data_IF_303229030163
#
_entry.id   IF_303229030163
#
_cell.length_a   1.000
_cell.length_b   1.000
_cell.length_c   1.000
_cell.angle_alpha   90.00
_cell.angle_beta   90.00
_cell.angle_gamma   90.00
#
_symmetry.space_group_name_H-M   'P 1'
#
loop_
_entity.id
_entity.type
_entity.pdbx_description
1 polymer ?
#
# COMPACT_ATOMS: atom_id res chain seq x y z
N UNK A 1 -27.70 18.50 19.42
CA UNK A 1 -26.74 17.51 19.02
C UNK A 1 -26.90 17.91 17.58
N UNK A 2 -25.66 18.30 16.49
CA UNK A 2 -25.37 18.16 15.59
C UNK A 2 -24.62 17.10 15.05
N UNK A 3 -25.04 16.03 14.60
CA UNK A 3 -24.36 15.01 13.83
C UNK A 3 -22.94 15.57 12.73
N UNK A 4 -22.07 15.92 12.82
CA UNK A 4 -21.30 16.42 11.97
C UNK A 4 -21.18 14.79 11.12
N UNK A 5 -21.54 14.88 10.14
CA UNK A 5 -21.62 13.42 8.70
C UNK A 5 -19.62 13.67 8.46
N UNK A 6 -18.83 12.86 8.73
CA UNK A 6 -17.80 12.90 8.44
C UNK A 6 -17.87 11.87 6.97
N UNK A 7 -17.08 12.61 5.57
CA UNK A 7 -16.55 11.65 4.81
C UNK A 7 -15.34 11.94 4.47
N UNK A 8 -14.90 10.80 3.73
CA UNK A 8 -13.30 10.81 3.32
C UNK A 8 -13.14 10.85 1.89
N UNK A 9 -12.23 11.56 1.20
CA UNK A 9 -11.68 11.53 -0.38
C UNK A 9 -10.17 11.51 -0.02
N UNK A 10 -9.99 11.64 -1.09
CA UNK A 10 -8.86 11.99 -2.08
C UNK A 10 -8.31 13.52 -2.96
N UNK A 11 -7.33 14.11 -2.48
CA UNK A 11 -6.88 15.35 -3.21
C UNK A 11 -6.52 15.25 -4.35
N UNK A 12 -7.21 15.13 -5.31
CA UNK A 12 -6.72 14.51 -7.14
C UNK A 12 -5.83 15.61 -7.41
N UNK A 13 -5.58 17.06 -6.82
CA UNK A 13 -5.54 18.34 -7.21
C UNK A 13 -5.00 19.13 -6.39
N UNK A 14 -4.09 20.11 -6.22
CA UNK A 14 -4.36 21.54 -5.33
C UNK A 14 -5.79 21.81 -4.81
N UNK A 15 -6.70 21.86 -5.53
CA UNK A 15 -7.57 22.63 -5.10
C UNK A 15 -9.07 21.81 -6.37
N UNK A 16 -8.54 20.35 -5.83
CA UNK A 16 -9.79 19.38 -6.18
C UNK A 16 -9.81 18.20 -5.41
N UNK A 17 -10.91 18.03 -4.45
CA UNK A 17 -11.01 17.04 -3.77
C UNK A 17 -12.28 15.62 -4.14
N UNK A 18 -12.22 14.78 -4.49
CA UNK A 18 -12.73 13.74 -4.77
C UNK A 18 -13.11 13.16 -3.77
N UNK A 19 -14.60 12.91 -3.50
CA UNK A 19 -15.12 12.03 -2.13
C UNK A 19 -15.74 11.12 -2.64
N UNK A 20 -15.58 9.92 -1.77
CA UNK A 20 -15.27 8.44 -1.64
C UNK A 20 -17.24 8.18 -2.15
N UNK A 21 -17.97 9.20 -1.60
CA UNK A 21 -19.58 9.03 -1.63
C UNK A 21 -19.92 10.48 -2.09
N UNK A 22 -20.97 10.28 -2.53
CA UNK A 22 -21.94 11.82 -2.74
C UNK A 22 -22.15 12.27 -1.42
N UNK A 23 -22.39 13.33 -1.49
CA UNK A 23 -22.96 14.32 -0.73
C UNK A 23 -24.29 14.50 -0.84
N UNK A 24 -24.90 13.61 -0.56
CA UNK A 24 -26.68 13.30 -0.20
C UNK A 24 -27.32 14.50 0.22
N UNK A 25 -26.94 15.62 0.34
CA UNK A 25 -27.00 17.67 0.53
C UNK A 25 -28.00 18.31 -0.45
N UNK A 26 -29.15 18.81 0.13
CA UNK A 26 -29.72 19.98 -0.88
C UNK A 26 -28.75 20.96 -0.88
N UNK A 27 -29.26 21.64 -1.98
CA UNK A 27 -27.96 23.36 -2.35
C UNK A 27 -28.05 23.86 -0.91
N UNK A 28 -27.17 24.37 -0.62
CA UNK A 28 -27.13 24.58 1.05
C UNK A 28 -25.32 24.68 1.11
N UNK A 29 -25.51 25.90 2.28
CA UNK A 29 -23.64 26.17 2.90
C UNK A 29 -23.72 25.38 3.50
N UNK A 30 -22.12 24.79 3.27
CA UNK A 30 -21.02 23.64 4.07
C UNK A 30 -20.21 24.13 5.15
N UNK A 31 -19.67 23.57 5.88
CA UNK A 31 -18.22 23.75 5.94
C UNK A 31 -17.91 22.56 5.85
N UNK A 32 -16.08 22.56 5.40
CA UNK A 32 -15.55 21.32 4.99
C UNK A 32 -14.04 21.81 5.91
N UNK A 33 -14.02 20.69 6.85
CA UNK A 33 -12.67 20.50 7.51
C UNK A 33 -12.00 19.61 6.57
N UNK A 34 -10.65 19.99 6.44
CA UNK A 34 -10.11 18.93 5.51
C UNK A 34 -8.57 19.00 6.98
N UNK A 35 -8.18 17.44 7.51
CA UNK A 35 -7.17 17.29 8.02
C UNK A 35 -6.58 16.33 7.35
N UNK A 36 -5.48 16.71 7.08
CA UNK A 36 -3.99 15.89 6.62
C UNK A 36 -3.74 14.44 7.15
N UNK A 37 -3.95 13.26 6.42
CA UNK A 37 -3.98 12.29 6.78
C UNK A 37 -2.43 11.65 7.06
N UNK A 38 -1.70 11.33 8.24
CA UNK A 38 -0.64 11.48 8.50
C UNK A 38 -0.58 10.14 7.70
N UNK A 39 -0.04 9.90 7.09
CA UNK A 39 0.73 8.81 6.11
C UNK A 39 1.72 8.08 6.54
N UNK A 40 1.09 7.17 8.15
CA UNK A 40 2.26 6.65 8.44
C UNK A 40 3.02 5.70 7.72
N UNK A 41 3.72 5.51 7.27
CA UNK A 41 4.80 4.91 6.65
C UNK A 41 5.24 4.02 7.54
N UNK A 42 4.67 2.95 8.27
CA UNK A 42 5.17 2.34 9.37
C UNK A 42 6.02 1.22 8.56
N UNK A 43 7.62 1.52 8.43
CA UNK A 43 8.64 1.06 7.99
C UNK A 43 8.52 -0.22 8.57
N UNK A 44 7.84 -1.12 8.41
CA UNK A 44 8.01 -2.84 8.47
C UNK A 44 9.27 -3.10 8.75
N UNK A 45 9.38 -3.70 10.15
CA UNK A 45 11.03 -4.59 10.08
C UNK A 45 11.55 -5.11 9.17
N UNK A 46 12.57 -5.45 8.83
CA UNK A 46 13.00 -5.96 7.63
C UNK A 46 12.95 -7.37 8.35
N UNK A 47 12.97 -7.62 9.21
CA UNK A 47 12.72 -9.47 9.74
C UNK A 47 11.51 -9.82 9.66
N UNK A 48 10.45 -8.72 9.92
CA UNK A 48 8.93 -9.17 10.16
C UNK A 48 8.78 -8.98 8.62
N UNK A 49 9.36 -8.71 7.78
CA UNK A 49 8.89 -8.37 6.26
C UNK A 49 9.29 -10.00 5.96
N UNK A 50 11.10 -10.51 5.89
CA UNK A 50 11.25 -11.60 5.61
C UNK A 50 10.63 -12.62 6.36
N UNK A 51 10.35 -12.82 7.82
CA UNK A 51 9.19 -13.99 8.16
C UNK A 51 7.94 -14.11 7.57
N UNK A 52 7.45 -13.15 6.97
CA UNK A 52 6.10 -12.87 6.83
C UNK A 52 5.99 -13.42 5.40
N UNK A 53 7.13 -13.15 4.26
CA UNK A 53 7.68 -14.09 3.36
C UNK A 53 8.05 -15.39 3.13
N UNK A 54 8.56 -15.48 4.36
CA UNK A 54 9.14 -17.32 4.64
C UNK A 54 7.75 -18.07 5.17
N UNK A 55 6.51 -17.62 5.42
CA UNK A 55 5.52 -18.03 6.12
C UNK A 55 4.82 -18.58 4.93
N UNK A 56 4.50 -17.58 4.24
CA UNK A 56 4.01 -17.48 2.75
C UNK A 56 4.54 -18.69 1.79
N UNK A 57 5.43 -18.76 1.95
CA UNK A 57 6.30 -19.82 1.14
C UNK A 57 5.90 -21.34 1.60
N UNK A 58 6.29 -21.18 3.27
CA UNK A 58 5.80 -22.44 3.14
C UNK A 58 4.73 -23.28 3.66
N UNK A 59 3.33 -22.11 3.75
CA UNK A 59 1.90 -21.93 3.52
C UNK A 59 2.11 -22.77 1.96
N UNK A 60 2.30 -22.65 1.13
CA UNK A 60 2.36 -22.80 -0.06
C UNK A 60 3.02 -24.13 -0.55
N UNK A 61 3.59 -24.71 0.09
CA UNK A 61 4.70 -25.72 0.06
C UNK A 61 5.87 -25.67 -1.07
N UNK A 62 6.31 -23.90 -0.57
CA UNK A 62 7.00 -23.92 -1.82
C UNK A 62 8.50 -24.64 -1.40
N UNK A 63 9.44 -25.37 -2.33
CA UNK A 63 10.45 -26.16 -2.25
C UNK A 63 11.73 -25.15 -2.98
N UNK A 64 12.31 -24.50 -1.60
CA UNK A 64 13.23 -23.71 -2.08
C UNK A 64 14.36 -24.58 -3.30
N UNK A 65 14.93 -23.65 -4.61
CA UNK A 65 16.00 -24.39 -4.98
C UNK A 65 17.23 -24.63 -4.17
N UNK A 66 18.05 -25.74 -4.76
CA UNK A 66 19.39 -25.59 -4.27
C UNK A 66 20.09 -24.09 -4.29
N UNK A 67 21.04 -24.31 -3.72
CA UNK A 67 22.31 -23.46 -3.37
C UNK A 67 22.95 -23.50 -5.02
N UNK A 68 23.53 -24.10 -5.91
CA UNK A 68 24.07 -24.45 -6.41
C UNK A 68 23.29 -24.10 -8.18
N UNK A 69 21.96 -24.46 -8.00
CA UNK A 69 21.19 -24.17 -9.11
C UNK A 69 20.66 -22.81 -9.02
N UNK A 70 20.99 -22.01 -7.62
CA UNK A 70 21.02 -19.89 -7.51
C UNK A 70 21.94 -19.51 -7.79
N UNK A 71 22.67 -20.63 -7.91
CA UNK A 71 24.27 -19.39 -8.05
C UNK A 71 24.42 -19.81 -10.03
N UNK A 72 23.81 -21.22 -10.49
CA UNK A 72 24.34 -21.10 -11.78
C UNK A 72 23.30 -20.21 -12.62
N UNK A 73 21.97 -19.78 -12.05
CA UNK A 73 21.03 -19.12 -12.53
C UNK A 73 21.57 -17.48 -12.70
N UNK A 74 21.85 -16.95 -11.74
CA UNK A 74 22.86 -15.72 -11.18
C UNK A 74 23.86 -14.96 -12.42
N UNK A 75 24.78 -16.82 -12.62
CA UNK A 75 26.01 -16.68 -12.90
C UNK A 75 25.39 -16.48 -14.69
N UNK A 76 24.60 -16.88 -15.18
CA UNK A 76 23.85 -17.29 -16.57
C UNK A 76 23.18 -15.63 -16.67
N UNK A 77 22.02 -15.27 -15.60
CA UNK A 77 21.89 -13.46 -16.08
C UNK A 77 22.78 -12.94 -16.00
N UNK A 78 23.89 -12.40 -15.26
CA UNK A 78 25.35 -11.47 -14.98
C UNK A 78 25.71 -11.74 -16.83
N UNK A 79 26.01 -12.97 -17.16
CA UNK A 79 26.79 -13.54 -18.52
C UNK A 79 25.49 -12.46 -19.65
N UNK A 80 24.29 -12.58 -19.11
CA UNK A 80 23.84 -11.94 -19.95
C UNK A 80 23.20 -10.69 -20.63
N UNK A 81 24.28 -10.06 -19.75
CA UNK A 81 24.35 -8.37 -19.73
C UNK A 81 25.57 -7.90 -20.18
N UNK A 82 26.28 -8.66 -20.98
CA UNK A 82 27.56 -8.02 -21.31
C UNK A 82 26.77 -8.48 -23.26
#
# INVERSE_FOLDING_TARGET
>A
MQNAYILTGFLKSPNLIELDESLSFSFQKVRIIVEPLQIIYRKKSLLKTLETIQNRQKSRNYIPQLKEEVDKYITELRGSWD
#
